data_IF_521235323094
#
_entry.id   IF_521235323094
#
_cell.length_a   1.000
_cell.length_b   1.000
_cell.length_c   1.000
_cell.angle_alpha   90.00
_cell.angle_beta   90.00
_cell.angle_gamma   90.00
#
_symmetry.space_group_name_H-M   'P 1'
#
loop_
_entity.id
_entity.type
_entity.pdbx_description
1 polymer ?
#
# COMPACT_ATOMS: atom_id res chain seq x y z
N UNK A 1 -59.44 -15.94 -5.69
CA UNK A 1 -58.38 -16.55 -5.39
C UNK A 1 -57.63 -15.80 -6.30
N UNK A 2 -56.47 -15.16 -5.65
CA UNK A 2 -55.81 -14.10 -6.35
C UNK A 2 -54.26 -14.27 -7.20
N UNK A 3 -54.48 -14.37 -8.39
CA UNK A 3 -53.70 -14.64 -9.34
C UNK A 3 -52.42 -13.73 -9.65
N UNK A 4 -51.99 -12.80 -8.75
CA UNK A 4 -51.10 -11.76 -9.31
C UNK A 4 -49.96 -12.67 -9.60
N UNK A 5 -49.76 -12.65 -11.05
CA UNK A 5 -48.44 -13.52 -11.37
C UNK A 5 -47.51 -12.11 -11.16
N UNK A 6 -46.57 -12.51 -10.59
CA UNK A 6 -45.28 -11.86 -9.79
C UNK A 6 -44.00 -11.77 -10.99
N UNK A 7 -43.86 -10.92 -12.27
CA UNK A 7 -43.08 -11.25 -13.33
C UNK A 7 -41.52 -10.44 -12.26
N UNK A 8 -40.83 -11.40 -11.71
CA UNK A 8 -39.47 -11.14 -11.61
C UNK A 8 -39.16 -10.88 -12.97
N UNK A 9 -38.34 -9.82 -13.48
CA UNK A 9 -38.03 -9.88 -14.19
C UNK A 9 -36.42 -9.52 -13.41
N UNK A 10 -35.69 -10.55 -13.49
CA UNK A 10 -34.26 -10.49 -13.27
C UNK A 10 -33.31 -9.95 -13.74
N UNK A 11 -33.46 -8.13 -13.88
CA UNK A 11 -32.67 -7.02 -14.40
C UNK A 11 -31.28 -7.41 -13.56
N UNK A 12 -30.90 -8.76 -14.30
CA UNK A 12 -29.16 -8.47 -14.49
C UNK A 12 -28.37 -7.26 -14.92
N UNK A 13 -28.26 -6.52 -13.93
CA UNK A 13 -27.71 -5.42 -14.15
C UNK A 13 -26.63 -6.16 -14.39
N UNK A 14 -25.71 -6.19 -15.85
CA UNK A 14 -24.54 -6.11 -15.91
C UNK A 14 -23.89 -5.03 -15.32
N UNK A 15 -23.28 -5.56 -14.22
CA UNK A 15 -22.44 -4.92 -12.85
C UNK A 15 -20.84 -4.66 -14.01
N UNK A 16 -20.62 -3.49 -14.93
CA UNK A 16 -19.28 -3.33 -15.33
C UNK A 16 -18.47 -3.33 -14.34
N UNK A 17 -18.05 -4.08 -13.99
CA UNK A 17 -16.40 -4.64 -13.67
C UNK A 17 -15.64 -3.88 -14.04
N UNK A 18 -15.42 -2.24 -13.39
CA UNK A 18 -14.01 -1.90 -13.73
C UNK A 18 -12.66 -2.23 -13.86
N UNK A 19 -12.31 -2.52 -13.85
CA UNK A 19 -11.41 -3.80 -13.98
C UNK A 19 -10.11 -3.06 -13.25
N UNK A 20 -10.21 -1.80 -12.65
CA UNK A 20 -8.68 -0.82 -12.42
C UNK A 20 -9.56 0.20 -11.17
N UNK A 21 -8.87 0.85 -10.52
CA UNK A 21 -8.80 1.74 -9.68
C UNK A 21 -10.06 3.40 -9.99
N UNK A 22 -10.48 3.20 -9.52
CA UNK A 22 -11.17 4.99 -9.79
C UNK A 22 -10.71 5.86 -9.18
N UNK A 23 -10.32 6.98 -10.11
CA UNK A 23 -9.23 8.40 -9.96
C UNK A 23 -8.79 8.40 -8.14
N UNK A 24 -9.83 8.19 -7.73
CA UNK A 24 -10.15 8.38 -6.30
C UNK A 24 -8.84 7.91 -5.55
N UNK A 25 -9.72 6.40 -5.61
CA UNK A 25 -8.73 5.10 -5.64
C UNK A 25 -7.34 5.29 -5.26
N UNK A 26 -6.90 5.28 -6.96
CA UNK A 26 -5.68 5.60 -7.00
C UNK A 26 -5.03 7.00 -6.21
N UNK A 27 -5.66 8.14 -5.78
CA UNK A 27 -4.59 8.61 -5.37
C UNK A 27 -4.47 8.12 -3.57
N UNK A 28 -5.52 7.47 -3.31
CA UNK A 28 -5.28 6.74 -2.23
C UNK A 28 -4.15 6.03 -2.47
N UNK A 29 -4.18 5.44 -3.21
CA UNK A 29 -2.92 4.24 -3.31
C UNK A 29 -2.13 4.89 -3.18
N UNK A 30 -1.77 6.06 -4.00
CA UNK A 30 -0.56 6.43 -3.89
C UNK A 30 -0.03 7.12 -2.67
N UNK A 31 -1.12 7.70 -1.74
CA UNK A 31 -0.87 8.35 -0.49
C UNK A 31 -0.59 6.86 0.62
N UNK A 32 -0.73 6.26 0.17
CA UNK A 32 -0.19 4.78 1.30
C UNK A 32 1.11 4.40 0.81
N UNK A 33 1.55 4.48 -0.31
CA UNK A 33 2.89 3.98 -0.91
C UNK A 33 3.84 4.78 -0.57
N UNK A 34 3.29 6.28 -0.46
CA UNK A 34 4.11 7.21 -0.52
C UNK A 34 4.49 7.38 1.25
N UNK A 35 4.03 7.04 1.91
CA UNK A 35 3.84 6.90 3.45
C UNK A 35 4.97 5.64 3.41
N UNK A 36 4.47 4.64 3.20
CA UNK A 36 5.55 3.18 3.32
C UNK A 36 6.91 3.32 2.74
N UNK A 37 6.97 4.44 1.22
CA UNK A 37 8.30 4.52 1.04
C UNK A 37 8.87 5.90 1.56
N UNK A 38 8.64 6.71 2.20
CA UNK A 38 9.30 7.82 3.25
C UNK A 38 9.62 7.22 4.46
N UNK A 39 9.37 6.29 4.81
CA UNK A 39 9.44 5.34 6.18
C UNK A 39 10.76 3.84 6.17
N UNK A 40 10.48 3.51 4.80
CA UNK A 40 11.70 3.06 4.09
C UNK A 40 12.93 3.70 3.08
N UNK A 41 12.68 5.57 3.14
CA UNK A 41 13.66 5.90 3.18
C UNK A 41 14.61 6.08 4.27
N UNK A 42 13.62 6.40 5.18
CA UNK A 42 14.50 6.20 6.77
C UNK A 42 14.90 5.12 7.56
N UNK A 43 14.67 4.02 7.18
CA UNK A 43 14.78 3.08 7.72
C UNK A 43 16.78 2.76 6.86
N UNK A 44 16.55 3.14 5.94
CA UNK A 44 17.66 2.61 5.11
C UNK A 44 19.00 3.86 5.02
N UNK A 45 18.34 5.13 5.23
CA UNK A 45 19.17 5.85 5.55
C UNK A 45 19.96 6.59 7.04
N UNK A 46 18.80 5.88 7.83
CA UNK A 46 19.29 6.55 9.19
C UNK A 46 19.06 5.38 10.08
N UNK A 47 19.12 4.12 9.88
CA UNK A 47 18.43 2.91 10.79
C UNK A 47 19.38 1.19 10.42
N UNK A 48 20.35 1.88 8.89
CA UNK A 48 21.23 0.59 8.84
C UNK A 48 20.28 -0.73 8.11
N UNK A 49 19.05 -0.01 7.65
CA UNK A 49 18.34 -1.03 7.35
C UNK A 49 17.67 -1.13 5.95
N UNK A 50 18.44 -1.10 4.75
CA UNK A 50 18.06 -1.11 3.55
C UNK A 50 17.07 -1.88 3.38
N UNK A 51 16.04 -1.47 2.21
CA UNK A 51 14.98 -2.15 1.89
C UNK A 51 15.57 -2.17 0.25
N UNK A 52 15.27 -3.44 -0.33
CA UNK A 52 15.44 -3.77 -1.59
C UNK A 52 14.64 -2.94 -2.87
N UNK A 53 15.14 -2.07 -3.72
CA UNK A 53 13.94 -1.31 -4.34
C UNK A 53 12.84 -2.51 -5.09
N UNK A 54 13.82 -3.45 -5.76
CA UNK A 54 12.95 -4.55 -6.17
C UNK A 54 11.27 -4.83 -5.09
N UNK A 55 12.08 -5.25 -3.92
CA UNK A 55 11.08 -6.15 -3.09
C UNK A 55 9.58 -4.68 -2.88
N UNK A 56 10.48 -3.62 -2.91
CA UNK A 56 9.44 -2.47 -2.22
C UNK A 56 8.03 -2.54 -3.44
N UNK A 57 8.60 -2.91 -4.44
CA UNK A 57 7.10 -2.66 -5.50
C UNK A 57 6.60 -3.91 -5.03
N UNK A 58 6.87 -4.88 -4.97
CA UNK A 58 6.08 -6.23 -4.55
C UNK A 58 5.72 -6.06 -3.19
N UNK A 59 6.24 -5.27 -2.12
CA UNK A 59 5.90 -5.03 -0.58
C UNK A 59 4.19 -3.88 -1.06
N UNK A 60 4.86 -3.02 -2.02
CA UNK A 60 3.84 -2.36 -2.38
C UNK A 60 2.30 -2.89 -2.83
N UNK A 61 2.61 -3.31 -3.42
CA UNK A 61 0.99 -4.55 -4.03
C UNK A 61 0.39 -5.00 -2.71
N UNK A 62 1.51 -5.78 -1.90
CA UNK A 62 0.64 -6.22 -0.65
C UNK A 62 0.45 -5.68 0.22
N UNK A 63 0.72 -4.37 0.78
CA UNK A 63 0.68 -3.39 1.04
C UNK A 63 -0.82 -2.28 1.13
N UNK A 64 -1.32 -2.33 -0.45
CA UNK A 64 -2.38 -1.77 -1.02
C UNK A 64 -3.09 -3.24 -0.98
N UNK A 65 -3.42 -4.85 -0.92
CA UNK A 65 -4.25 -5.66 -1.05
C UNK A 65 -4.72 -5.35 0.62
N UNK A 66 -3.10 -5.56 1.20
CA UNK A 66 -3.67 -5.15 3.10
C UNK A 66 -4.64 -4.09 3.22
N UNK A 67 -4.87 -2.86 2.47
CA UNK A 67 -5.70 -1.90 2.93
C UNK A 67 -6.79 -2.16 1.93
N UNK A 68 -7.08 -3.10 1.18
CA UNK A 68 -8.84 -3.67 0.37
C UNK A 68 -8.51 -2.93 -0.85
N UNK A 69 -7.07 -2.67 -1.27
CA UNK A 69 -7.61 -2.55 -2.82
C UNK A 69 -6.75 -3.85 -3.55
N UNK A 70 -7.35 -4.29 -4.70
CA UNK A 70 -7.31 -5.25 -5.08
C UNK A 70 -5.97 -4.78 -6.63
N UNK A 71 -5.83 -3.93 -6.44
CA UNK A 71 -4.30 -3.53 -7.58
C UNK A 71 -3.89 -2.25 -7.11
N UNK A 72 -2.58 -1.84 -8.06
CA UNK A 72 -1.98 -0.75 -8.03
C UNK A 72 -1.82 0.15 -9.05
N UNK A 73 -2.55 -0.78 -9.96
CA UNK A 73 -2.71 -0.29 -11.67
C UNK A 73 -2.48 1.15 -11.94
N UNK A 74 -2.24 2.05 -12.37
CA UNK A 74 -2.76 3.17 -12.63
C UNK A 74 -1.94 4.57 -11.81
N UNK A 75 -1.04 3.46 -10.83
CA UNK A 75 -0.30 4.62 -9.90
C UNK A 75 0.79 5.26 -10.60
N UNK A 76 1.23 6.53 -10.11
CA UNK A 76 2.58 7.09 -10.74
C UNK A 76 3.39 6.87 -9.51
N UNK A 77 4.77 5.90 -10.15
CA UNK A 77 5.57 5.49 -9.50
C UNK A 77 6.34 7.14 -9.22
N UNK A 78 6.55 7.82 -10.30
CA UNK A 78 7.27 8.99 -10.20
C UNK A 78 6.80 9.84 -9.38
N UNK A 79 5.71 10.13 -8.95
CA UNK A 79 4.72 10.50 -8.11
C UNK A 79 5.03 10.20 -6.82
N UNK A 80 5.05 9.08 -6.52
CA UNK A 80 5.47 8.07 -5.02
C UNK A 80 7.15 8.56 -4.48
N UNK A 81 7.99 8.17 -5.83
CA UNK A 81 8.58 8.35 -5.32
C UNK A 81 9.25 10.10 -4.90
N UNK A 82 8.51 11.15 -5.71
CA UNK A 82 9.32 12.34 -5.40
C UNK A 82 8.35 12.67 -3.88
N UNK A 83 7.31 12.09 -3.85
CA UNK A 83 6.36 12.61 -2.50
C UNK A 83 7.33 11.84 -1.34
N UNK A 84 7.68 10.79 -1.56
CA UNK A 84 8.50 10.20 -0.57
C UNK A 84 9.59 10.94 -0.44
N UNK A 85 10.48 11.43 -1.04
CA UNK A 85 11.46 12.20 -0.94
C UNK A 85 10.97 13.20 0.12
N UNK A 86 9.92 13.17 -0.40
CA UNK A 86 9.62 15.28 0.54
C UNK A 86 9.10 14.67 1.89
N UNK A 87 8.20 13.40 2.17
CA UNK A 87 8.03 13.32 3.25
C UNK A 87 9.08 12.84 3.85
N UNK A 88 10.29 12.16 3.64
CA UNK A 88 11.46 11.73 4.19
C UNK A 88 12.26 12.58 5.19
N UNK A 89 11.84 14.15 3.97
CA UNK A 89 12.72 15.35 4.77
C UNK A 89 11.83 15.69 6.01
N UNK A 90 10.62 15.40 5.57
CA UNK A 90 9.82 16.27 6.81
C UNK A 90 10.29 14.95 8.18
N UNK A 91 10.57 14.01 7.93
CA UNK A 91 10.48 12.77 8.82
C UNK A 91 12.02 13.02 9.78
N UNK A 92 13.27 13.78 8.36
CA UNK A 92 14.47 13.05 9.00
C UNK A 92 14.53 15.09 9.92
N UNK A 93 13.52 15.89 9.61
CA UNK A 93 13.54 17.24 10.50
C UNK A 93 12.44 17.02 11.94
N UNK A 94 11.65 15.96 12.26
CA UNK A 94 11.13 15.60 12.88
C UNK A 94 11.95 14.50 14.06
N UNK A 95 12.82 13.92 13.50
CA UNK A 95 13.23 12.57 14.28
C UNK A 95 14.89 12.48 13.35
N UNK A 96 15.65 13.52 13.54
CA UNK A 96 16.85 13.39 13.06
C UNK A 96 18.03 12.49 13.31
N UNK A 97 18.01 11.68 14.59
CA UNK A 97 18.85 10.85 15.53
C UNK A 97 18.18 9.40 14.96
N UNK A 98 17.32 9.35 14.07
CA UNK A 98 16.99 7.67 14.12
C UNK A 98 15.87 7.37 15.44
N UNK A 99 15.21 8.37 15.44
CA UNK A 99 14.64 7.92 16.62
C UNK A 99 13.46 7.20 16.79
N UNK A 100 13.06 7.37 15.29
CA UNK A 100 11.96 6.22 14.80
C UNK A 100 12.04 5.24 14.28
N UNK A 101 13.86 4.86 14.11
CA UNK A 101 13.98 3.86 13.82
C UNK A 101 13.03 2.56 14.25
N UNK A 102 13.16 2.00 15.45
CA UNK A 102 12.32 1.22 16.74
C UNK A 102 10.88 0.71 15.79
N UNK A 103 10.27 2.26 16.23
CA UNK A 103 9.10 2.15 15.63
C UNK A 103 8.59 1.92 13.89
N UNK A 104 9.52 2.09 13.38
CA UNK A 104 9.59 1.58 11.77
C UNK A 104 9.99 0.24 11.63
N UNK A 105 11.01 -0.47 11.77
CA UNK A 105 11.09 -1.43 12.24
C UNK A 105 10.15 -2.92 12.79
N UNK A 106 9.48 -2.13 13.37
CA UNK A 106 7.92 -3.11 13.88
C UNK A 106 7.24 -2.74 13.18
N UNK A 107 6.60 -1.92 12.26
CA UNK A 107 5.67 -1.34 11.63
C UNK A 107 5.76 -2.41 10.20
N UNK A 108 7.35 -2.59 10.03
CA UNK A 108 8.05 -3.17 8.69
C UNK A 108 7.54 -4.89 8.68
N UNK A 109 8.00 -5.13 10.51
CA UNK A 109 7.39 -6.65 10.82
C UNK A 109 6.35 -6.81 10.87
N UNK A 110 5.06 -6.14 11.73
CA UNK A 110 3.91 -6.22 12.01
C UNK A 110 3.05 -5.89 10.51
N UNK A 111 2.92 -5.16 9.77
CA UNK A 111 2.19 -5.01 8.55
C UNK A 111 2.03 -5.54 7.49
N UNK A 112 3.74 -6.27 7.64
CA UNK A 112 4.15 -7.53 6.39
C UNK A 112 4.69 -8.57 7.32
N UNK A 113 3.27 -9.33 8.22
CA UNK A 113 3.36 -10.27 8.73
C UNK A 113 3.81 -11.99 7.56
N UNK A 114 3.32 -11.33 6.87
CA UNK A 114 3.99 -12.64 5.29
C UNK A 114 5.32 -12.78 4.93
N UNK A 115 5.53 -11.73 5.47
CA UNK A 115 7.52 -11.39 5.37
C UNK A 115 8.27 -12.48 6.72
N UNK A 116 7.26 -12.79 8.04
CA UNK A 116 7.73 -13.86 8.92
C UNK A 116 7.51 -15.48 7.82
N UNK A 117 8.06 -15.97 7.01
CA UNK A 117 8.93 -17.02 6.88
C UNK A 117 9.86 -17.15 6.00
N UNK A 118 10.81 -16.03 5.92
CA UNK A 118 11.83 -16.46 5.03
C UNK A 118 13.44 -16.96 6.05
N UNK A 119 13.00 -16.89 7.49
CA UNK A 119 14.29 -18.08 8.09
C UNK A 119 13.26 -18.70 9.10
N UNK A 120 11.99 -19.32 8.72
CA UNK A 120 11.68 -20.50 9.04
C UNK A 120 11.73 -22.17 8.49
N UNK A 121 12.46 -21.51 7.44
CA UNK A 121 13.50 -22.75 6.54
C UNK A 121 14.85 -22.95 6.96
N UNK A 122 15.29 -22.89 7.74
CA UNK A 122 16.54 -23.30 8.61
C UNK A 122 16.34 -24.61 9.36
#
# INVERSE_FOLDING_TARGET
MKYFLILFTLLSANAFAEDGLSKSQVKKVEAILIEAASKALYLTRDCDKPIDPSKFQELAKIKAFSEGYETIEGVSWETIKREAHRQYGVLKTEAPLGELCEQYKADIKGNYKFLKDINAME
#
